data_IF_728904905692
#
_entry.id   IF_728904905692
#
_cell.length_a   1.000
_cell.length_b   1.000
_cell.length_c   1.000
_cell.angle_alpha   90.00
_cell.angle_beta   90.00
_cell.angle_gamma   90.00
#
_symmetry.space_group_name_H-M   'P 1'
#
loop_
_entity.id
_entity.type
_entity.pdbx_description
1 polymer ?
#
# COMPACT_ATOMS: atom_id res chain seq x y z
N UNK A 1 -11.77 14.93 -57.35
CA UNK A 1 -10.73 15.21 -56.55
C UNK A 1 -10.61 13.38 -55.88
N UNK A 2 -9.39 13.21 -55.81
CA UNK A 2 -9.33 11.62 -55.13
C UNK A 2 -10.19 11.30 -53.84
N UNK A 3 -10.31 10.01 -53.37
CA UNK A 3 -11.56 10.05 -52.27
C UNK A 3 -10.51 8.86 -51.86
N UNK A 4 -10.57 8.99 -50.33
CA UNK A 4 -9.69 8.18 -49.63
C UNK A 4 -10.58 6.66 -49.71
N UNK A 5 -10.39 5.64 -49.65
CA UNK A 5 -10.94 4.84 -49.96
C UNK A 5 -11.55 3.96 -48.55
N UNK A 6 -10.83 4.21 -47.64
CA UNK A 6 -10.81 4.10 -45.92
C UNK A 6 -12.03 4.35 -45.47
N UNK A 7 -12.05 5.97 -45.50
CA UNK A 7 -12.50 7.00 -44.77
C UNK A 7 -13.58 7.75 -45.99
N UNK A 8 -13.42 7.67 -46.82
CA UNK A 8 -14.25 7.96 -47.74
C UNK A 8 -14.36 9.88 -48.16
N UNK A 9 -13.22 10.26 -47.20
CA UNK A 9 -13.44 11.85 -47.25
C UNK A 9 -12.80 12.39 -48.46
N UNK A 10 -13.04 13.67 -49.19
CA UNK A 10 -12.01 14.05 -50.30
C UNK A 10 -10.96 14.51 -50.05
N UNK A 11 -9.95 14.17 -50.58
CA UNK A 11 -8.67 14.64 -50.35
C UNK A 11 -8.03 15.50 -51.69
N UNK A 12 -7.22 16.72 -51.61
CA UNK A 12 -6.92 17.14 -52.78
C UNK A 12 -5.32 16.86 -52.47
N UNK A 13 -4.83 16.02 -53.89
CA UNK A 13 -3.18 15.47 -53.72
C UNK A 13 -2.19 16.15 -52.84
N UNK A 14 -2.07 17.49 -52.98
CA UNK A 14 -1.08 18.68 -52.44
C UNK A 14 -1.08 18.89 -51.03
N UNK A 15 -2.53 18.22 -50.08
CA UNK A 15 -2.90 18.14 -48.95
C UNK A 15 -3.23 16.92 -48.13
N UNK A 16 -2.53 15.94 -49.20
CA UNK A 16 -3.06 14.60 -48.33
C UNK A 16 -1.97 14.18 -47.61
N UNK A 17 -2.52 13.51 -46.46
CA UNK A 17 -1.24 13.02 -45.24
C UNK A 17 -0.54 12.00 -46.01
N UNK A 18 -0.66 11.31 -47.08
CA UNK A 18 0.33 10.29 -47.22
C UNK A 18 -0.44 9.83 -48.78
N UNK A 19 0.52 9.78 -49.75
CA UNK A 19 -0.38 8.96 -50.98
C UNK A 19 0.74 7.20 -51.34
N UNK A 20 0.29 6.60 -52.24
CA UNK A 20 0.78 5.38 -52.36
C UNK A 20 0.38 4.56 -54.05
N UNK A 21 1.71 3.94 -54.52
CA UNK A 21 1.17 3.32 -55.83
C UNK A 21 0.68 2.16 -55.80
N UNK A 22 0.24 1.81 -55.61
CA UNK A 22 -0.49 0.40 -55.43
C UNK A 22 -1.64 0.28 -56.84
N UNK A 23 -1.02 -1.31 -57.37
CA UNK A 23 -2.10 -1.61 -58.71
C UNK A 23 -1.46 -0.64 -59.57
N UNK A 24 -0.43 0.13 -60.02
CA UNK A 24 -0.33 1.37 -60.55
C UNK A 24 -1.39 2.37 -60.66
N UNK A 25 -2.20 2.22 -59.67
CA UNK A 25 -2.69 3.31 -59.37
C UNK A 25 -2.21 4.53 -58.18
N UNK A 26 -1.91 5.71 -58.34
CA UNK A 26 -1.44 6.51 -56.82
C UNK A 26 -2.97 7.10 -56.13
N UNK A 27 -2.74 6.01 -54.57
CA UNK A 27 -3.58 6.61 -54.03
C UNK A 27 -3.57 7.64 -52.86
N UNK A 28 -4.67 8.22 -52.17
CA UNK A 28 -4.28 9.32 -51.77
C UNK A 28 -5.14 9.34 -50.29
N UNK A 29 -4.63 9.13 -49.38
CA UNK A 29 -5.55 9.09 -48.05
C UNK A 29 -5.01 10.80 -47.11
N UNK A 30 -6.31 10.61 -46.26
CA UNK A 30 -6.84 11.59 -46.14
C UNK A 30 -5.66 11.56 -43.95
N UNK A 31 -4.91 10.65 -43.99
CA UNK A 31 -4.06 10.44 -42.59
C UNK A 31 -3.42 8.86 -42.59
N UNK A 32 -2.51 9.20 -42.16
CA UNK A 32 -1.37 7.98 -42.11
C UNK A 32 -2.01 6.88 -41.33
N UNK A 33 -2.91 6.89 -40.87
CA UNK A 33 -3.92 6.06 -40.03
C UNK A 33 -4.91 5.37 -41.09
N UNK A 34 -5.26 5.94 -42.19
CA UNK A 34 -5.79 5.66 -43.27
C UNK A 34 -5.33 4.51 -44.34
N UNK A 35 -3.94 5.01 -44.61
CA UNK A 35 -3.03 4.64 -45.43
C UNK A 35 -2.40 3.12 -44.66
N UNK A 36 -2.11 3.43 -43.42
CA UNK A 36 -1.81 1.97 -42.88
C UNK A 36 -3.10 0.68 -42.42
N UNK A 37 -4.43 1.26 -42.50
CA UNK A 37 -5.71 0.59 -42.64
C UNK A 37 -5.44 -0.09 -44.12
N UNK A 38 -5.63 0.41 -45.05
CA UNK A 38 -5.56 0.26 -46.66
C UNK A 38 -4.47 -0.78 -46.76
N UNK A 39 -3.20 -0.89 -46.03
CA UNK A 39 -2.01 -1.16 -46.47
C UNK A 39 -2.44 -3.04 -45.71
N UNK A 40 -3.16 -2.88 -45.19
CA UNK A 40 -3.28 -3.86 -43.55
C UNK A 40 -4.40 -5.32 -44.60
N UNK A 41 -5.39 -4.09 -45.61
CA UNK A 41 -6.17 -4.73 -45.99
C UNK A 41 -7.02 -4.47 -47.67
N UNK A 42 -5.85 -4.56 -48.65
CA UNK A 42 -6.09 -3.55 -49.91
C UNK A 42 -7.68 -4.49 -50.48
N UNK A 43 -7.52 -5.34 -50.24
CA UNK A 43 -8.74 -6.64 -51.18
C UNK A 43 -10.28 -5.57 -50.12
N UNK A 44 -10.36 -5.82 -49.39
CA UNK A 44 -11.03 -5.31 -48.45
C UNK A 44 -11.87 -4.00 -49.03
N UNK A 45 -10.71 -2.85 -49.15
CA UNK A 45 -11.22 -1.47 -49.29
C UNK A 45 -11.55 -1.56 -50.68
N UNK A 46 -11.00 -2.18 -51.81
CA UNK A 46 -11.18 -2.11 -53.35
C UNK A 46 -12.35 -3.05 -53.62
N UNK A 47 -13.01 -4.08 -52.75
CA UNK A 47 -14.21 -4.22 -52.70
C UNK A 47 -15.04 -3.94 -52.61
N UNK A 48 -15.29 -3.03 -51.77
CA UNK A 48 -16.14 -2.13 -51.03
C UNK A 48 -16.08 -0.73 -51.71
N UNK A 49 -16.49 -1.05 -53.54
CA UNK A 49 -16.52 0.50 -54.41
C UNK A 49 -17.70 0.45 -54.47
N UNK A 50 -18.43 1.19 -53.59
CA UNK A 50 -19.78 2.12 -53.68
C UNK A 50 -20.85 1.38 -52.41
N UNK A 51 -21.07 2.00 -51.56
CA UNK A 51 -21.93 1.96 -50.61
C UNK A 51 -21.68 2.21 -49.07
N UNK A 52 -21.67 3.53 -48.27
CA UNK A 52 -22.28 3.86 -47.19
C UNK A 52 -23.85 2.80 -46.98
N UNK A 53 -24.20 1.77 -46.46
CA UNK A 53 -25.29 1.24 -46.09
C UNK A 53 -25.00 -0.36 -45.88
N UNK A 54 -24.90 0.13 -43.74
CA UNK A 54 -25.16 -1.41 -43.10
C UNK A 54 -26.85 -2.02 -43.36
N UNK A 55 -27.00 -2.87 -45.18
CA UNK A 55 -27.99 -3.27 -44.64
C UNK A 55 -27.41 -5.07 -43.69
N UNK A 56 -28.49 -4.65 -43.18
CA UNK A 56 -28.25 -5.94 -41.99
C UNK A 56 -29.37 -6.64 -43.00
N UNK A 57 -28.93 -7.53 -43.56
CA UNK A 57 -29.77 -8.85 -43.93
C UNK A 57 -29.53 -10.06 -43.05
N UNK A 58 -30.74 -10.62 -42.42
CA UNK A 58 -30.70 -11.32 -41.90
C UNK A 58 -30.12 -13.12 -42.02
N UNK A 59 -29.37 -13.04 -40.95
CA UNK A 59 -29.41 -14.33 -40.80
C UNK A 59 -29.93 -14.62 -39.32
N UNK A 60 -30.88 -15.25 -39.43
CA UNK A 60 -31.58 -15.94 -38.88
C UNK A 60 -31.46 -16.02 -37.15
N UNK A 61 -32.39 -15.28 -36.20
CA UNK A 61 -32.80 -15.10 -34.99
C UNK A 61 -32.83 -16.56 -34.48
N UNK A 62 -32.13 -17.14 -33.34
CA UNK A 62 -32.33 -18.34 -32.72
C UNK A 62 -31.42 -19.38 -34.05
N UNK A 63 -30.35 -20.21 -33.37
CA UNK A 63 -29.73 -20.59 -31.87
C UNK A 63 -28.71 -20.99 -31.97
N UNK A 64 -27.75 -19.53 -31.91
CA UNK A 64 -26.63 -19.62 -30.82
C UNK A 64 -26.68 -18.33 -30.09
N UNK A 65 -27.09 -18.47 -29.14
CA UNK A 65 -26.84 -17.96 -28.15
C UNK A 65 -25.18 -18.44 -27.99
N UNK A 66 -24.16 -17.36 -28.14
CA UNK A 66 -23.14 -17.64 -27.51
C UNK A 66 -23.92 -17.84 -26.06
N UNK A 67 -23.44 -19.15 -25.66
CA UNK A 67 -23.64 -19.61 -24.02
C UNK A 67 -23.00 -19.47 -23.84
N UNK A 68 -22.27 -18.13 -23.41
CA UNK A 68 -21.09 -17.59 -22.19
C UNK A 68 -21.59 -17.94 -21.10
N UNK A 69 -22.68 -18.99 -20.94
CA UNK A 69 -22.71 -19.90 -19.91
C UNK A 69 -21.85 -20.96 -19.72
N UNK A 70 -20.75 -20.76 -19.26
CA UNK A 70 -20.42 -22.79 -19.19
C UNK A 70 -18.43 -22.39 -18.81
N UNK A 71 -17.91 -21.54 -19.66
CA UNK A 71 -15.92 -21.67 -19.15
C UNK A 71 -15.62 -20.77 -19.16
N UNK A 72 -16.32 -19.73 -18.57
CA UNK A 72 -15.37 -18.34 -17.54
C UNK A 72 -15.04 -19.34 -16.13
N UNK A 73 -14.30 -20.40 -16.21
CA UNK A 73 -13.85 -21.35 -15.12
C UNK A 73 -13.08 -20.29 -14.45
N UNK A 74 -13.66 -20.84 -12.96
CA UNK A 74 -12.93 -21.08 -11.92
C UNK A 74 -11.04 -21.28 -11.73
N UNK A 75 -10.86 -21.54 -12.82
CA UNK A 75 -9.35 -21.64 -13.40
C UNK A 75 -9.00 -20.32 -13.35
N UNK A 76 -9.69 -19.59 -14.42
CA UNK A 76 -9.10 -18.07 -14.36
C UNK A 76 -9.17 -17.07 -13.38
N UNK A 77 -9.98 -17.37 -12.86
CA UNK A 77 -10.29 -16.39 -11.27
C UNK A 77 -9.20 -17.00 -10.29
N UNK A 78 -9.03 -18.30 -10.19
CA UNK A 78 -7.94 -18.97 -9.04
C UNK A 78 -5.97 -18.57 -10.05
N UNK A 79 -6.15 -18.33 -11.36
CA UNK A 79 -5.15 -17.49 -11.98
C UNK A 79 -4.49 -16.15 -11.80
N UNK A 80 -6.16 -15.50 -11.41
CA UNK A 80 -6.05 -14.37 -11.73
C UNK A 80 -5.52 -13.38 -9.82
N UNK A 81 -6.52 -14.49 -8.58
CA UNK A 81 -6.01 -14.26 -7.29
C UNK A 81 -5.15 -14.85 -7.01
N UNK A 82 -4.05 -15.69 -7.86
CA UNK A 82 -2.71 -15.96 -7.77
C UNK A 82 -1.80 -15.27 -7.86
N UNK A 83 -2.02 -14.29 -9.05
CA UNK A 83 -1.19 -13.49 -8.88
C UNK A 83 -1.72 -11.94 -8.34
N UNK A 84 -2.53 -11.93 -8.05
CA UNK A 84 -2.71 -11.05 -6.63
C UNK A 84 -2.38 -11.23 -5.80
N UNK A 85 -2.05 -12.43 -5.10
CA UNK A 85 -1.36 -13.13 -3.98
C UNK A 85 0.20 -12.96 -3.75
N UNK A 86 0.49 -13.20 -5.16
CA UNK A 86 2.10 -12.88 -5.14
C UNK A 86 2.20 -12.06 -5.46
N UNK A 87 1.56 -10.68 -5.95
CA UNK A 87 1.53 -9.69 -5.83
C UNK A 87 1.93 -8.91 -3.86
N UNK A 88 0.90 -9.65 -3.01
CA UNK A 88 0.89 -8.86 -2.05
C UNK A 88 1.81 -9.84 -1.50
N UNK A 89 2.58 -10.76 -1.63
CA UNK A 89 3.70 -11.10 -1.19
C UNK A 89 4.84 -10.67 -1.76
N UNK A 90 4.90 -9.91 -2.57
CA UNK A 90 6.29 -9.41 -3.12
C UNK A 90 6.40 -8.25 -2.89
N UNK A 91 5.49 -7.16 -2.11
CA UNK A 91 5.47 -5.87 -1.59
C UNK A 91 5.85 -6.16 -0.34
N UNK A 92 5.13 -6.97 0.73
CA UNK A 92 5.75 -7.67 1.84
C UNK A 92 6.94 -8.07 2.19
N UNK A 93 7.55 -8.82 0.80
CA UNK A 93 8.99 -8.64 1.17
C UNK A 93 9.90 -8.07 0.66
N UNK A 94 9.54 -7.72 -0.19
CA UNK A 94 10.20 -6.04 -0.49
C UNK A 94 10.02 -5.02 0.82
N UNK A 95 9.05 -4.88 1.36
CA UNK A 95 8.92 -4.10 2.43
C UNK A 95 9.76 -4.43 3.41
N UNK A 96 9.71 -5.65 4.18
CA UNK A 96 10.91 -6.43 5.12
C UNK A 96 12.21 -6.37 4.54
N UNK A 97 12.42 -6.57 3.38
CA UNK A 97 13.93 -6.68 2.65
C UNK A 97 14.69 -5.40 2.93
N UNK A 98 13.23 -4.27 1.91
CA UNK A 98 14.48 -3.00 2.58
C UNK A 98 14.59 -2.29 3.80
N UNK A 99 13.79 -2.42 4.11
CA UNK A 99 13.56 -1.85 6.17
C UNK A 99 14.55 -2.51 6.46
N UNK A 100 15.11 -3.91 6.44
CA UNK A 100 15.96 -4.74 7.69
C UNK A 100 17.41 -4.27 6.55
N UNK A 101 17.59 -4.26 5.20
CA UNK A 101 18.54 -3.54 4.87
C UNK A 101 18.78 -2.34 5.18
N UNK A 102 18.12 -1.14 5.18
CA UNK A 102 18.48 0.30 5.64
C UNK A 102 18.73 0.12 6.81
N UNK A 103 17.88 -0.26 8.43
CA UNK A 103 17.71 -0.03 9.63
C UNK A 103 17.59 -1.34 10.50
N UNK A 104 17.91 -2.17 9.80
CA UNK A 104 18.04 -3.28 10.79
C UNK A 104 16.76 -4.09 10.71
N UNK A 105 17.29 -5.78 11.60
CA UNK A 105 16.12 -6.28 11.90
C UNK A 105 14.99 -6.01 13.37
N UNK A 106 15.58 -5.71 14.42
CA UNK A 106 15.28 -5.10 15.48
C UNK A 106 13.94 -3.88 15.22
N UNK A 107 14.76 -2.65 14.27
CA UNK A 107 13.95 -2.02 14.23
C UNK A 107 12.57 -2.03 13.11
N UNK A 108 12.70 -3.09 11.92
CA UNK A 108 11.43 -3.98 11.28
C UNK A 108 10.75 -4.41 11.96
N UNK A 109 10.94 -5.26 13.00
CA UNK A 109 9.98 -5.69 13.43
C UNK A 109 9.02 -5.12 14.58
N UNK A 110 9.66 -3.99 15.23
CA UNK A 110 9.00 -2.85 16.49
C UNK A 110 8.37 -1.82 14.82
N UNK A 111 8.35 -1.61 13.79
CA UNK A 111 7.94 -1.17 13.06
C UNK A 111 6.85 -1.79 11.81
N UNK A 112 6.59 -2.95 12.20
CA UNK A 112 5.54 -3.72 11.53
C UNK A 112 4.86 -4.33 13.02
N UNK A 113 4.91 -4.40 14.12
CA UNK A 113 4.64 -3.93 15.30
C UNK A 113 3.08 -3.21 15.43
N UNK A 114 3.83 -2.17 15.45
CA UNK A 114 3.22 -0.88 15.28
C UNK A 114 2.13 -0.42 14.42
N UNK A 115 2.46 -0.77 13.23
CA UNK A 115 1.61 -0.19 11.91
C UNK A 115 1.41 -1.32 11.24
N UNK A 116 1.75 -2.55 11.38
CA UNK A 116 1.15 -4.05 10.80
C UNK A 116 0.11 -4.16 10.03
N UNK A 117 -1.03 -3.58 10.80
CA UNK A 117 -2.81 -3.94 10.15
C UNK A 117 -2.52 -2.96 9.32
N UNK A 118 -1.89 -1.45 9.10
CA UNK A 118 -1.84 -0.85 8.06
C UNK A 118 -1.38 -1.27 6.58
N UNK A 119 0.04 -1.95 6.84
CA UNK A 119 0.63 -2.28 5.97
C UNK A 119 0.10 -3.79 5.68
N UNK A 120 -0.04 -4.48 5.95
CA UNK A 120 -0.82 -5.76 5.73
C UNK A 120 -2.35 -5.23 4.92
N UNK A 121 -2.92 -4.41 4.96
CA UNK A 121 -3.97 -3.83 4.80
C UNK A 121 -3.86 -3.54 3.46
N UNK A 122 -2.75 -2.60 3.19
CA UNK A 122 -2.41 -1.95 1.80
C UNK A 122 -1.86 -2.97 0.80
N UNK A 123 -1.24 -3.82 1.45
CA UNK A 123 -0.06 -5.10 0.60
C UNK A 123 -1.63 -5.72 0.38
N UNK A 124 -2.25 -5.99 0.78
CA UNK A 124 -3.45 -6.96 0.36
C UNK A 124 -4.37 -6.72 -0.73
N UNK A 125 -4.69 -4.88 0.03
CA UNK A 125 -5.62 -4.30 -1.64
C UNK A 125 -4.45 -3.89 -2.74
N UNK A 126 -3.57 -3.74 -2.37
CA UNK A 126 -2.57 -3.81 -3.73
C UNK A 126 -2.70 -4.79 -4.48
N UNK A 127 -2.58 -6.15 -3.86
CA UNK A 127 -2.66 -7.93 -4.33
C UNK A 127 -4.13 -7.80 -5.23
N UNK A 128 -5.82 -7.38 -4.53
CA UNK A 128 -6.85 -7.45 -5.00
C UNK A 128 -6.73 -6.23 -6.36
N UNK A 129 -6.13 -5.38 -6.33
CA UNK A 129 -6.01 -4.28 -7.33
C UNK A 129 -5.14 -4.85 -8.79
N UNK A 130 -4.14 -5.62 -8.47
CA UNK A 130 -3.55 -6.23 -9.29
C UNK A 130 -3.90 -7.63 -10.13
N UNK A 131 -5.13 -8.36 -9.28
CA UNK A 131 -5.67 -9.77 -9.73
C UNK A 131 -6.95 -9.25 -10.29
N UNK A 132 -7.80 -8.21 -9.91
CA UNK A 132 -8.83 -7.41 -10.59
C UNK A 132 -8.14 -6.65 -12.10
N UNK A 133 -7.29 -6.26 -12.13
CA UNK A 133 -6.44 -6.20 -13.34
C UNK A 133 -6.30 -6.61 -14.30
N UNK A 134 -5.23 -7.77 -13.76
CA UNK A 134 -5.10 -9.36 -14.77
C UNK A 134 -6.24 -9.87 -15.43
N UNK A 135 -7.53 -9.49 -14.65
CA UNK A 135 -8.60 -10.76 -14.65
C UNK A 135 -9.27 -9.96 -16.21
N UNK A 136 -9.53 -7.97 -15.83
CA UNK A 136 -10.01 -7.56 -16.58
C UNK A 136 -9.38 -7.59 -17.94
N UNK A 137 -8.04 -7.41 -17.83
CA UNK A 137 -7.33 -7.42 -18.98
C UNK A 137 -7.27 -8.89 -19.58
N UNK A 138 -7.06 -9.73 -19.25
CA UNK A 138 -8.06 -11.25 -20.26
C UNK A 138 -8.74 -11.44 -20.07
N UNK A 139 -9.72 -10.65 -19.91
CA UNK A 139 -11.26 -10.41 -20.26
C UNK A 139 -11.29 -9.51 -21.48
N UNK A 140 -10.64 -8.76 -21.60
CA UNK A 140 -10.88 -8.16 -22.61
C UNK A 140 -9.95 -8.47 -23.78
N UNK A 141 -8.65 -9.59 -23.27
CA UNK A 141 -8.28 -9.83 -24.66
C UNK A 141 -8.90 -10.88 -25.21
N UNK A 142 -9.80 -11.67 -24.51
CA UNK A 142 -10.70 -12.54 -24.93
C UNK A 142 -11.87 -12.07 -25.66
N UNK A 143 -12.41 -11.32 -25.25
CA UNK A 143 -13.37 -10.40 -25.93
C UNK A 143 -13.34 -9.67 -26.98
N UNK A 144 -12.06 -9.31 -27.70
CA UNK A 144 -11.62 -8.68 -28.60
C UNK A 144 -10.41 -9.92 -29.91
N UNK A 145 -11.21 -10.98 -29.48
CA UNK A 145 -10.28 -11.72 -31.27
C UNK A 145 -10.52 -11.56 -32.63
N UNK A 146 -10.56 -10.32 -32.64
CA UNK A 146 -10.38 -9.84 -33.80
C UNK A 146 -9.98 -8.36 -34.30
N UNK A 147 -9.17 -7.63 -34.83
CA UNK A 147 -8.54 -6.29 -35.07
C UNK A 147 -7.91 -6.12 -33.48
N UNK A 148 -6.27 -5.81 -33.71
CA UNK A 148 -5.36 -4.98 -33.35
C UNK A 148 -5.83 -4.25 -32.75
N UNK A 149 -4.90 -2.85 -31.88
CA UNK A 149 -3.47 -3.13 -31.39
C UNK A 149 -3.32 -3.20 -30.08
N UNK A 150 -2.59 -3.99 -29.51
CA UNK A 150 -1.69 -3.90 -28.27
C UNK A 150 -0.66 -2.85 -28.24
N UNK A 151 -1.03 -1.76 -27.87
CA UNK A 151 0.08 -0.61 -27.96
C UNK A 151 -0.52 0.50 -27.20
N UNK A 152 -0.39 1.16 -25.79
CA UNK A 152 -0.10 2.25 -25.28
C UNK A 152 -0.07 2.29 -23.92
N UNK A 153 -0.89 1.16 -23.27
CA UNK A 153 -0.48 1.66 -21.86
C UNK A 153 0.50 1.51 -20.74
N UNK A 154 1.34 0.16 -21.01
CA UNK A 154 2.72 0.04 -20.29
C UNK A 154 3.70 1.07 -20.34
N UNK A 155 3.85 1.14 -22.00
CA UNK A 155 4.86 1.89 -22.30
C UNK A 155 5.09 3.66 -22.51
N UNK A 156 3.95 4.01 -22.03
CA UNK A 156 3.53 5.39 -21.85
C UNK A 156 3.60 5.63 -20.36
N UNK A 157 3.33 5.20 -19.31
CA UNK A 157 3.64 5.20 -17.62
C UNK A 157 5.33 4.71 -17.39
N UNK A 158 5.90 3.54 -18.14
CA UNK A 158 7.20 4.02 -17.94
C UNK A 158 8.24 4.69 -18.54
N UNK A 159 7.75 5.05 -19.79
CA UNK A 159 8.38 6.62 -20.27
C UNK A 159 8.45 7.54 -19.56
N UNK A 160 7.45 8.18 -19.03
CA UNK A 160 7.20 9.19 -18.34
C UNK A 160 7.80 9.15 -17.12
N UNK A 161 7.70 8.29 -16.44
CA UNK A 161 8.37 8.04 -14.96
C UNK A 161 9.75 8.14 -15.80
N UNK A 162 10.12 7.13 -16.41
CA UNK A 162 12.04 7.59 -16.57
C UNK A 162 12.41 9.00 -17.07
N UNK A 163 11.45 10.04 -18.21
CA UNK A 163 11.73 11.25 -18.05
C UNK A 163 11.46 11.94 -16.96
N UNK A 164 11.12 11.71 -16.12
CA UNK A 164 10.53 12.74 -14.83
C UNK A 164 11.73 12.48 -13.70
N UNK A 165 11.55 10.82 -13.34
CA UNK A 165 12.48 10.49 -12.13
C UNK A 165 13.92 11.14 -12.22
N UNK A 166 14.52 11.24 -13.38
CA UNK A 166 15.96 11.60 -13.09
C UNK A 166 16.51 12.97 -12.82
N UNK A 167 15.36 14.11 -13.15
CA UNK A 167 15.65 15.51 -12.66
C UNK A 167 15.03 15.68 -11.15
N UNK A 168 14.17 14.86 -10.63
CA UNK A 168 13.74 15.34 -9.40
C UNK A 168 14.59 14.84 -8.05
N UNK A 169 15.82 13.77 -8.53
CA UNK A 169 16.54 12.66 -7.41
C UNK A 169 17.92 13.48 -7.49
N UNK A 170 17.82 14.14 -8.43
CA UNK A 170 19.65 15.24 -8.30
C UNK A 170 19.49 16.44 -7.13
N UNK A 171 18.36 16.89 -7.11
CA UNK A 171 18.01 17.59 -6.21
C UNK A 171 17.35 18.44 -4.73
N UNK A 172 16.96 16.83 -4.48
CA UNK A 172 16.18 16.94 -2.90
C UNK A 172 16.76 15.79 -2.02
N UNK A 173 17.82 14.93 -2.66
CA UNK A 173 18.69 14.48 -1.47
C UNK A 173 19.28 15.23 -0.97
N UNK A 174 20.01 16.53 -0.88
CA UNK A 174 20.95 17.29 -0.54
C UNK A 174 20.51 18.46 0.76
N UNK A 175 19.05 18.90 0.63
CA UNK A 175 18.33 19.84 1.22
C UNK A 175 17.46 19.78 1.70
N UNK A 176 16.49 18.47 1.14
CA UNK A 176 14.85 18.42 1.75
C UNK A 176 14.74 17.24 2.53
N UNK A 177 15.87 15.99 2.23
CA UNK A 177 15.49 14.96 3.07
C UNK A 177 15.13 14.90 4.61
N UNK A 178 15.94 15.85 5.11
CA UNK A 178 15.78 15.91 6.52
C UNK A 178 14.58 16.39 6.66
N UNK A 179 14.02 17.09 6.36
CA UNK A 179 12.62 17.42 6.40
C UNK A 179 11.39 17.00 6.01
N UNK A 180 11.84 16.17 4.64
CA UNK A 180 10.04 15.09 4.31
C UNK A 180 10.48 14.01 5.05
N UNK A 181 11.34 13.34 5.91
CA UNK A 181 11.97 12.25 6.80
C UNK A 181 11.15 12.77 7.92
N UNK A 182 11.09 13.98 8.02
CA UNK A 182 10.46 14.36 9.36
C UNK A 182 9.07 14.55 9.30
N UNK A 183 8.54 14.81 8.17
CA UNK A 183 7.27 15.43 7.90
C UNK A 183 6.60 14.09 7.71
N UNK A 184 7.15 12.96 7.24
CA UNK A 184 6.63 11.63 6.80
C UNK A 184 6.33 11.26 7.90
N UNK A 185 7.29 11.26 8.81
CA UNK A 185 7.60 10.56 10.32
C UNK A 185 6.55 11.25 11.14
N UNK A 186 5.93 12.53 10.92
CA UNK A 186 4.94 13.32 11.62
C UNK A 186 3.75 12.81 11.95
N UNK A 187 3.43 12.47 10.31
CA UNK A 187 2.08 12.40 9.50
C UNK A 187 1.88 11.07 8.92
N UNK A 188 3.03 9.87 9.51
CA UNK A 188 2.84 8.75 9.33
C UNK A 188 1.11 8.47 9.04
N UNK A 189 0.85 8.06 10.29
CA UNK A 189 -0.56 7.86 10.32
C UNK A 189 -1.68 8.43 9.11
N UNK A 190 -1.64 9.31 9.26
CA UNK A 190 -2.45 10.17 8.37
C UNK A 190 -2.04 9.84 6.71
N UNK A 191 -0.62 9.95 6.34
CA UNK A 191 -0.60 9.32 5.12
C UNK A 191 -1.49 7.10 4.67
N UNK A 192 -0.88 6.65 5.63
CA UNK A 192 -1.70 5.53 5.88
C UNK A 192 -2.98 5.31 5.46
N UNK A 193 -4.12 6.35 6.22
CA UNK A 193 -5.35 6.76 5.91
C UNK A 193 -5.63 6.88 4.75
N UNK A 194 -4.64 8.24 3.99
CA UNK A 194 -4.80 8.51 2.82
C UNK A 194 -4.53 7.21 1.66
N UNK A 195 -3.75 6.37 2.08
CA UNK A 195 -3.51 5.28 1.16
C UNK A 195 -4.05 4.32 1.45
N UNK A 196 -4.73 3.81 2.63
CA UNK A 196 -5.91 3.45 2.78
C UNK A 196 -6.95 3.46 1.36
N UNK A 197 -7.31 4.72 1.90
CA UNK A 197 -8.30 5.60 0.57
C UNK A 197 -8.41 5.62 -0.72
N UNK A 198 -7.16 5.55 -0.84
CA UNK A 198 -7.06 5.66 -2.64
C UNK A 198 -6.67 3.81 -2.39
N UNK A 199 -5.99 3.07 -2.13
CA UNK A 199 -6.05 1.91 -2.48
C UNK A 199 -7.44 1.32 -2.71
N UNK A 200 -8.84 1.49 -1.73
CA UNK A 200 -10.36 1.00 -1.63
C UNK A 200 -10.90 1.94 -2.86
N UNK A 201 -10.52 3.07 -3.11
CA UNK A 201 -10.82 3.61 -4.67
C UNK A 201 -10.40 3.57 -5.51
N UNK A 202 -9.28 2.56 -5.92
CA UNK A 202 -8.58 2.06 -6.98
C UNK A 202 -9.44 0.60 -6.89
N UNK A 203 -9.84 0.16 -6.10
CA UNK A 203 -10.19 -1.40 -6.18
C UNK A 203 -11.95 -1.19 -6.68
N UNK A 204 -12.50 -0.21 -6.52
CA UNK A 204 -14.16 0.11 -6.21
C UNK A 204 -14.03 0.47 -7.94
N UNK A 205 -12.77 1.35 -8.29
CA UNK A 205 -12.83 1.89 -9.79
C UNK A 205 -12.59 0.53 -11.05
N UNK A 206 -11.78 -0.52 -10.25
CA UNK A 206 -11.49 -1.26 -11.24
C UNK A 206 -12.80 -2.55 -10.86
N UNK A 207 -13.36 -2.62 -10.13
CA UNK A 207 -14.31 -3.78 -9.89
C UNK A 207 -15.91 -3.01 -10.80
N UNK A 208 -15.49 -1.46 -10.67
CA UNK A 208 -16.69 -0.83 -11.52
C UNK A 208 -16.82 -1.00 -12.89
N UNK A 209 -15.29 -1.00 -13.60
CA UNK A 209 -15.24 -0.80 -15.09
C UNK A 209 -15.40 -2.69 -15.45
N UNK A 210 -14.83 -3.79 -14.28
CA UNK A 210 -15.64 -5.11 -15.02
C UNK A 210 -16.72 -5.53 -14.75
N UNK A 211 -17.59 -4.59 -13.55
CA UNK A 211 -18.53 -5.27 -13.82
C UNK A 211 -19.56 -4.40 -15.09
N UNK A 212 -18.67 -3.04 -15.56
CA UNK A 212 -19.39 -2.91 -16.75
C UNK A 212 -18.98 -3.59 -18.18
N UNK A 213 -18.03 -3.77 -17.85
CA UNK A 213 -17.73 -5.02 -19.43
C UNK A 213 -18.31 -6.53 -19.55
N UNK A 214 -18.43 -7.36 -18.06
CA UNK A 214 -19.07 -8.85 -18.10
C UNK A 214 -20.43 -7.83 -17.79
N UNK A 215 -21.50 -7.77 -18.96
CA UNK A 215 -22.78 -7.65 -18.74
C UNK A 215 -23.43 -9.06 -17.83
N UNK A 216 -22.75 -9.27 -16.53
CA UNK A 216 -23.38 -9.77 -15.38
C UNK A 216 -25.10 -9.11 -15.12
N UNK A 217 -25.84 -9.89 -15.16
CA UNK A 217 -26.73 -8.87 -14.20
C UNK A 217 -26.42 -9.38 -12.80
N UNK A 218 -26.12 -8.75 -12.43
CA UNK A 218 -26.33 -8.21 -10.97
C UNK A 218 -27.51 -8.42 -10.17
N UNK A 219 -28.38 -9.00 -10.85
CA UNK A 219 -30.22 -9.08 -10.23
C UNK A 219 -30.23 -9.55 -9.13
N UNK A 220 -28.77 -10.08 -8.83
CA UNK A 220 -29.18 -10.49 -7.41
C UNK A 220 -28.07 -10.70 -6.46
N UNK A 221 -28.40 -9.67 -5.49
CA UNK A 221 -27.33 -9.10 -4.72
C UNK A 221 -26.21 -9.33 -3.61
N UNK A 222 -26.58 -10.84 -3.65
CA UNK A 222 -25.79 -11.83 -2.99
C UNK A 222 -24.55 -12.18 -3.28
N UNK A 223 -24.23 -11.82 -4.53
CA UNK A 223 -22.83 -12.29 -5.51
C UNK A 223 -21.74 -10.97 -5.11
N UNK A 224 -23.22 -9.66 -5.49
CA UNK A 224 -22.25 -8.31 -4.82
C UNK A 224 -21.68 -8.21 -3.48
N UNK A 225 -22.17 -9.06 -2.91
CA UNK A 225 -21.94 -9.20 -1.19
C UNK A 225 -20.94 -10.32 -1.21
N UNK A 226 -20.50 -11.01 -2.08
CA UNK A 226 -19.94 -12.03 -1.47
C UNK A 226 -18.11 -11.77 -2.09
N UNK A 227 -18.68 -10.57 -3.13
CA UNK A 227 -16.96 -10.18 -3.32
C UNK A 227 -16.66 -9.25 -2.34
N UNK A 228 -17.48 -8.28 -2.21
CA UNK A 228 -17.07 -7.12 -1.52
C UNK A 228 -17.40 -7.76 0.61
N UNK A 229 -17.20 -9.29 0.53
CA UNK A 229 -17.66 -9.43 2.19
C UNK A 229 -16.38 -10.15 2.20
N UNK A 230 -15.71 -10.80 1.12
CA UNK A 230 -14.51 -11.38 1.27
C UNK A 230 -13.10 -10.59 1.60
N UNK A 231 -13.65 -9.27 1.01
CA UNK A 231 -12.31 -7.88 1.54
C UNK A 231 -12.85 -7.49 2.45
N UNK A 232 -13.92 -7.85 3.39
CA UNK A 232 -15.07 -7.06 4.50
C UNK A 232 -14.58 -7.77 5.36
N UNK A 233 -14.64 -9.12 5.40
CA UNK A 233 -14.36 -9.99 6.47
C UNK A 233 -12.94 -10.45 6.99
N UNK A 234 -12.24 -9.78 5.80
CA UNK A 234 -10.40 -10.30 5.92
C UNK A 234 -10.11 -8.65 7.23
N UNK A 235 -10.72 -6.94 6.66
CA UNK A 235 -10.45 -6.45 7.24
C UNK A 235 -11.20 -6.57 8.89
N UNK A 236 -12.43 -6.76 8.55
CA UNK A 236 -13.73 -6.97 10.00
C UNK A 236 -13.03 -7.88 11.21
N UNK A 237 -12.12 -9.16 10.68
CA UNK A 237 -11.38 -10.06 12.11
C UNK A 237 -10.10 -9.77 12.23
N UNK A 238 -9.74 -8.50 11.98
CA UNK A 238 -9.06 -7.55 12.81
C UNK A 238 -9.53 -6.52 13.42
N UNK A 239 -10.63 -6.30 13.71
CA UNK A 239 -11.38 -5.52 14.82
C UNK A 239 -10.87 -6.56 15.97
N UNK A 240 -10.21 -6.62 16.47
CA UNK A 240 -9.76 -7.13 17.80
C UNK A 240 -10.97 -5.86 18.78
N UNK A 241 -11.89 -6.35 19.04
CA UNK A 241 -13.15 -6.01 20.12
C UNK A 241 -12.31 -5.12 20.98
N UNK A 242 -13.74 -3.91 21.35
CA UNK A 242 -12.99 -2.69 21.85
C UNK A 242 -12.56 -3.29 23.33
N UNK A 243 -12.88 -4.86 23.80
CA UNK A 243 -12.63 -5.01 25.38
C UNK A 243 -11.31 -5.19 24.89
N UNK A 244 -10.86 -6.33 23.95
CA UNK A 244 -9.00 -5.93 24.01
C UNK A 244 -8.03 -4.87 24.01
N UNK A 245 -8.69 -3.73 23.56
CA UNK A 245 -8.11 -2.93 23.64
C UNK A 245 -8.06 -1.94 24.80
N UNK A 246 -9.39 -2.24 25.70
CA UNK A 246 -9.41 -1.60 26.95
C UNK A 246 -8.91 -1.89 28.47
N UNK A 247 -8.38 -3.47 28.19
CA UNK A 247 -7.40 -4.09 29.32
C UNK A 247 -6.21 -3.73 28.88
N UNK A 248 -5.87 -3.35 27.77
CA UNK A 248 -4.64 -2.90 27.36
C UNK A 248 -3.81 -1.02 27.29
N UNK A 249 -5.53 -0.35 27.98
CA UNK A 249 -5.22 1.08 28.35
C UNK A 249 -4.35 1.48 29.07
N UNK A 250 -3.76 0.43 29.97
CA UNK A 250 -3.19 0.78 31.40
C UNK A 250 -1.48 0.34 31.43
N UNK A 251 -1.05 -0.05 29.82
CA UNK A 251 0.34 -0.46 29.42
C UNK A 251 1.24 0.21 28.70
N UNK A 252 0.40 1.23 27.99
CA UNK A 252 0.75 2.59 26.65
C UNK A 252 1.79 2.66 27.26
N UNK A 253 3.00 2.76 26.21
CA UNK A 253 4.10 3.37 25.82
C UNK A 253 3.94 4.50 26.00
N UNK A 254 4.88 5.40 27.36
CA UNK A 254 5.20 6.73 27.10
C UNK A 254 6.63 7.00 26.76
N UNK A 255 6.12 8.25 26.21
CA UNK A 255 7.63 8.79 25.72
C UNK A 255 7.84 10.69 25.90
N UNK A 256 8.91 10.79 26.50
CA UNK A 256 9.42 12.26 27.07
C UNK A 256 11.00 12.61 25.91
N UNK A 257 10.50 13.96 25.34
CA UNK A 257 11.46 14.52 24.42
C UNK A 257 12.38 15.85 24.76
N UNK A 258 11.85 15.85 26.31
CA UNK A 258 12.91 17.10 26.90
C UNK A 258 14.13 16.82 26.77
N UNK A 259 14.97 18.00 26.63
CA UNK A 259 16.29 18.12 26.87
C UNK A 259 16.76 17.71 24.87
N UNK A 260 17.94 16.86 25.25
CA UNK A 260 18.85 16.07 24.18
C UNK A 260 18.46 14.99 24.32
N UNK A 261 17.49 14.18 24.22
CA UNK A 261 17.77 12.66 24.71
C UNK A 261 15.99 12.51 24.67
N UNK A 262 15.43 11.62 23.75
CA UNK A 262 14.46 11.46 23.96
C UNK A 262 14.17 10.04 24.69
N UNK A 263 13.71 9.50 25.38
CA UNK A 263 13.20 8.54 26.20
C UNK A 263 11.75 8.04 26.29
N UNK A 264 12.13 6.67 26.12
CA UNK A 264 10.43 5.84 25.66
C UNK A 264 10.64 4.65 27.00
N UNK A 265 9.56 5.03 27.30
CA UNK A 265 9.51 3.43 28.27
C UNK A 265 8.03 2.97 28.20
N UNK A 266 7.95 1.99 27.85
CA UNK A 266 6.94 1.05 27.80
C UNK A 266 7.15 -0.25 28.77
N UNK A 267 5.79 -0.09 30.26
CA UNK A 267 5.40 -1.26 30.98
C UNK A 267 5.59 -2.55 30.04
N UNK A 268 6.15 -3.58 30.65
CA UNK A 268 6.07 -5.24 29.95
C UNK A 268 5.39 -6.02 30.89
N UNK A 269 5.34 -5.94 32.28
CA UNK A 269 5.25 -6.99 33.06
C UNK A 269 4.30 -6.12 34.44
N UNK A 270 3.38 -5.56 34.05
CA UNK A 270 2.99 -4.15 35.66
C UNK A 270 1.76 -5.15 36.09
N UNK A 271 1.93 -5.75 36.76
CA UNK A 271 0.81 -6.37 37.40
C UNK A 271 0.79 -6.69 38.87
N UNK A 272 -0.50 -6.32 39.80
CA UNK A 272 -0.73 -6.53 41.27
C UNK A 272 -0.02 -7.86 41.35
N UNK A 273 -0.31 -9.15 40.89
CA UNK A 273 -0.18 -10.07 40.83
C UNK A 273 1.92 -10.99 40.40
N UNK A 274 2.02 -9.46 39.69
CA UNK A 274 3.51 -9.84 38.93
C UNK A 274 4.60 -10.32 40.31
N UNK A 275 5.69 -10.92 40.30
CA UNK A 275 6.77 -11.02 41.18
C UNK A 275 7.49 -10.36 40.83
N UNK A 276 7.90 -9.43 39.35
CA UNK A 276 8.90 -8.51 39.15
C UNK A 276 7.83 -7.62 37.88
N UNK A 277 8.25 -6.69 38.36
CA UNK A 277 8.01 -5.40 37.48
C UNK A 277 8.84 -4.76 36.29
N UNK A 278 8.55 -4.93 35.07
CA UNK A 278 9.87 -4.80 33.67
C UNK A 278 9.36 -3.42 33.24
N UNK A 279 9.89 -2.49 33.16
CA UNK A 279 10.27 -1.49 32.11
C UNK A 279 11.27 -1.82 31.20
N UNK A 280 10.64 -1.79 29.58
CA UNK A 280 11.35 -1.47 28.57
C UNK A 280 12.04 0.74 28.47
N UNK A 281 13.00 0.46 28.43
CA UNK A 281 13.53 2.12 28.00
C UNK A 281 14.38 2.00 27.04
N UNK A 282 14.06 2.87 26.53
CA UNK A 282 14.89 3.30 24.99
C UNK A 282 15.00 4.67 25.01
N UNK A 283 16.59 4.83 24.52
CA UNK A 283 16.72 6.07 25.02
C UNK A 283 17.66 6.67 23.42
N UNK A 284 17.23 7.45 23.06
CA UNK A 284 17.61 8.07 21.57
C UNK A 284 18.13 9.83 21.75
N UNK A 285 19.52 9.62 20.86
CA UNK A 285 19.84 10.91 20.81
C UNK A 285 21.26 11.56 19.61
N UNK A 286 21.05 12.72 18.87
CA UNK A 286 22.39 12.38 18.22
C UNK A 286 23.01 13.68 18.71
N UNK A 287 23.04 13.91 19.76
CA UNK A 287 23.80 15.37 20.49
C UNK A 287 24.54 15.07 21.35
N UNK A 288 24.53 13.85 22.20
CA UNK A 288 25.12 13.44 23.09
C UNK A 288 25.52 12.42 23.48
N UNK A 289 26.33 12.16 24.55
CA UNK A 289 26.71 10.53 24.67
C UNK A 289 25.64 10.03 25.56
N UNK A 290 25.51 8.69 26.06
CA UNK A 290 24.24 7.68 26.63
C UNK A 290 25.33 7.25 27.53
N UNK A 291 26.01 7.89 28.47
CA UNK A 291 26.51 6.87 29.34
C UNK A 291 25.87 6.70 30.66
N UNK A 292 25.20 6.90 31.02
CA UNK A 292 24.57 7.23 32.11
C UNK A 292 24.05 5.71 32.86
N UNK A 293 24.61 5.26 33.80
CA UNK A 293 24.32 4.00 34.53
C UNK A 293 22.37 3.98 35.07
N UNK A 294 21.96 3.14 34.46
CA UNK A 294 20.57 3.29 34.50
C UNK A 294 19.82 2.52 35.89
N UNK A 295 20.83 2.05 36.61
CA UNK A 295 20.83 1.68 37.74
C UNK A 295 20.65 2.35 38.98
N UNK A 296 21.65 3.39 38.59
CA UNK A 296 21.63 4.58 39.49
C UNK A 296 20.64 5.95 38.99
N UNK A 297 20.27 6.27 37.69
CA UNK A 297 19.37 7.16 37.32
C UNK A 297 18.16 6.91 37.60
N UNK A 298 17.60 5.80 37.86
CA UNK A 298 16.25 5.57 37.13
C UNK A 298 15.92 4.98 39.28
N UNK A 299 14.31 5.65 39.55
CA UNK A 299 13.53 4.89 40.67
C UNK A 299 12.27 5.16 40.41
N UNK A 300 11.43 3.78 41.19
CA UNK A 300 10.61 3.92 41.25
C UNK A 300 9.34 4.39 42.46
N UNK A 301 8.57 5.34 42.82
CA UNK A 301 7.93 5.91 43.50
C UNK A 301 6.91 5.27 43.98
N UNK A 302 6.63 4.91 44.98
CA UNK A 302 5.26 3.83 45.74
C UNK A 302 4.59 5.49 46.22
N UNK A 303 3.31 5.03 46.62
CA UNK A 303 2.50 5.77 47.47
C UNK A 303 2.37 6.54 48.43
N UNK A 304 3.38 5.88 49.18
CA UNK A 304 3.78 6.95 50.36
C UNK A 304 5.17 7.83 49.96
N UNK A 305 5.36 7.91 48.18
CA UNK A 305 6.76 8.71 48.13
C UNK A 305 7.73 8.20 48.15
N UNK A 306 7.99 6.77 48.85
CA UNK A 306 9.44 6.15 48.68
C UNK A 306 9.87 5.88 47.35
N UNK A 307 11.21 5.97 47.51
CA UNK A 307 11.94 6.04 46.11
C UNK A 307 13.07 4.45 46.13
N UNK A 308 12.06 3.30 45.27
CA UNK A 308 13.09 2.51 45.25
C UNK A 308 13.41 2.43 43.65
N UNK A 309 15.05 1.68 43.70
CA UNK A 309 15.95 1.62 42.76
C UNK A 309 15.72 0.11 41.91
N UNK A 310 16.12 0.16 40.69
CA UNK A 310 16.21 -1.23 40.28
C UNK A 310 16.56 -2.35 40.34
N UNK A 311 16.14 -3.72 40.44
CA UNK A 311 16.64 -4.61 40.67
C UNK A 311 18.12 -5.06 39.81
N UNK A 312 17.75 -4.96 38.51
CA UNK A 312 18.31 -5.21 37.43
C UNK A 312 18.34 -4.08 35.95
N UNK A 313 19.40 -4.01 35.06
CA UNK A 313 19.52 -3.36 33.66
C UNK A 313 19.97 -4.19 33.10
N UNK A 314 18.93 -4.90 32.34
CA UNK A 314 19.40 -6.35 31.00
C UNK A 314 19.23 -5.56 29.42
N UNK A 315 20.38 -4.74 29.06
CA UNK A 315 20.44 -3.89 27.64
C UNK A 315 22.14 -3.49 27.55
N UNK A 316 21.98 -2.24 26.43
CA UNK A 316 22.89 -1.83 26.14
C UNK A 316 23.95 -1.48 27.04
N UNK A 317 25.30 -1.79 27.14
CA UNK A 317 26.06 -0.67 27.91
C UNK A 317 26.04 0.90 28.18
N UNK A 318 26.40 1.17 28.85
CA UNK A 318 26.93 2.98 28.88
C UNK A 318 27.91 3.33 27.49
N UNK A 319 27.16 4.20 26.90
CA UNK A 319 28.10 4.49 25.60
C UNK A 319 26.82 5.06 24.16
N UNK A 320 27.33 5.62 23.16
CA UNK A 320 26.43 5.17 22.27
C UNK A 320 25.71 6.85 21.95
N UNK A 321 24.87 6.45 21.00
CA UNK A 321 23.93 7.73 21.09
C UNK A 321 22.50 7.20 20.83
N UNK A 322 22.37 5.57 20.60
CA UNK A 322 21.13 4.90 20.97
C UNK A 322 21.18 3.70 22.00
N UNK A 323 20.09 3.46 23.03
CA UNK A 323 20.58 2.80 23.73
C UNK A 323 19.10 1.79 24.52
N UNK A 324 18.80 0.69 24.59
CA UNK A 324 17.65 -0.25 25.08
C UNK A 324 18.17 -1.16 26.13
N UNK A 325 17.12 -1.37 26.82
CA UNK A 325 17.00 -2.36 27.76
C UNK A 325 15.86 -2.29 28.85
N UNK A 326 15.97 -3.26 29.42
CA UNK A 326 14.86 -3.42 30.73
C UNK A 326 14.97 -3.70 32.09
N UNK A 327 14.58 -2.44 32.79
CA UNK A 327 14.67 -1.74 34.07
C UNK A 327 13.92 -3.00 34.87
N UNK A 328 14.05 -3.73 35.81
CA UNK A 328 13.75 -4.48 36.55
C UNK A 328 13.55 -4.46 38.12
N UNK A 329 12.43 -4.17 38.77
CA UNK A 329 11.95 -3.90 40.04
C UNK A 329 11.15 -5.13 40.79
N UNK A 330 11.39 -4.63 41.99
CA UNK A 330 10.49 -5.28 42.75
C UNK A 330 9.25 -4.68 43.11
N UNK A 331 8.22 -5.46 42.57
CA UNK A 331 6.67 -5.01 43.20
C UNK A 331 6.78 -3.88 44.65
N UNK A 332 6.04 -3.34 44.34
CA UNK A 332 5.74 -2.16 46.18
C UNK A 332 4.99 -2.95 46.93
N UNK A 333 4.98 -3.10 48.24
CA UNK A 333 4.13 -3.41 49.42
C UNK A 333 3.47 -2.40 49.76
N UNK A 334 2.21 -1.75 50.14
CA UNK A 334 1.17 -2.45 48.92
C UNK A 334 1.30 -1.75 47.94
N UNK A 335 0.56 -2.87 47.09
CA UNK A 335 0.36 -2.40 45.68
C UNK A 335 -0.12 -1.35 45.47
N UNK A 336 0.05 -0.45 45.13
CA UNK A 336 -0.41 1.04 44.54
C UNK A 336 -0.86 1.04 42.95
N UNK A 337 -1.70 1.74 43.48
CA UNK A 337 -3.15 2.05 42.27
C UNK A 337 -2.25 2.71 40.97
N UNK A 338 -1.21 3.39 41.03
CA UNK A 338 -0.42 4.13 40.35
C UNK A 338 0.75 4.04 40.43
N UNK A 339 1.77 3.68 39.50
CA UNK A 339 3.07 3.58 38.96
C UNK A 339 4.00 4.62 38.54
N UNK A 340 4.52 5.63 39.17
CA UNK A 340 5.44 6.82 38.91
C UNK A 340 6.91 5.81 38.22
N UNK A 341 7.97 6.05 37.44
CA UNK A 341 8.85 5.83 37.50
C UNK A 341 9.76 7.48 36.87
N UNK A 342 10.79 7.42 37.29
CA UNK A 342 11.79 8.40 37.61
C UNK A 342 12.88 7.79 36.76
N UNK A 343 13.69 8.82 35.55
CA UNK A 343 14.72 8.95 34.99
C UNK A 343 15.17 10.34 35.21
N UNK A 344 16.42 10.27 35.95
CA UNK A 344 17.01 11.47 36.33
C UNK A 344 18.49 11.60 35.72
N UNK A 345 18.70 12.84 35.31
CA UNK A 345 20.16 13.41 35.07
C UNK A 345 20.63 12.61 33.25
N UNK A 346 19.33 12.27 32.81
CA UNK A 346 19.58 11.89 31.49
C UNK A 346 19.57 12.79 30.50
N UNK A 347 20.47 13.00 29.47
CA UNK A 347 20.68 14.49 28.64
C UNK A 347 20.68 15.39 29.38
N UNK A 348 20.90 15.81 30.16
CA UNK A 348 20.91 17.07 30.88
C UNK A 348 19.57 17.77 31.42
N UNK A 349 18.35 17.12 31.81
CA UNK A 349 17.32 17.13 32.12
C UNK A 349 17.27 16.65 33.47
N UNK A 350 17.01 17.43 34.56
CA UNK A 350 16.98 16.99 36.03
C UNK A 350 16.23 15.74 36.30
N UNK A 351 14.97 15.24 36.24
CA UNK A 351 14.06 14.48 36.44
C UNK A 351 12.83 14.38 35.51
N UNK A 352 12.98 13.16 34.48
CA UNK A 352 11.62 12.65 33.78
C UNK A 352 10.63 11.90 34.48
N UNK A 353 9.58 11.95 34.58
CA UNK A 353 8.24 11.04 35.27
C UNK A 353 7.32 10.53 34.54
N UNK A 354 7.06 9.36 34.46
CA UNK A 354 6.63 8.12 33.48
C UNK A 354 5.07 7.87 34.84
N UNK A 355 3.89 8.04 34.33
CA UNK A 355 3.33 7.17 35.74
C UNK A 355 1.68 6.51 34.50
N UNK A 356 1.51 5.27 35.33
CA UNK A 356 1.05 4.25 34.91
C UNK A 356 -0.13 3.71 36.19
N UNK A 357 -1.46 3.69 35.78
CA UNK A 357 -2.57 3.20 36.53
C UNK A 357 -2.90 1.95 36.49
N UNK A 358 -2.25 1.50 37.65
CA UNK A 358 -2.57 -0.49 37.62
C UNK A 358 -3.83 -0.43 38.25
N UNK A 359 -4.87 -1.14 37.46
CA UNK A 359 -5.89 -1.65 37.50
C UNK A 359 -6.32 -1.85 39.21
N UNK A 360 -7.72 -1.32 39.26
CA UNK A 360 -8.01 -1.64 41.01
C UNK A 360 -7.69 -3.37 41.19
N UNK A 361 -6.79 -4.01 42.53
CA UNK A 361 -6.77 -5.62 42.83
C UNK A 361 -8.08 -5.76 42.25
#
# INVERSE_FOLDING_TARGET
>A
MPVDPVCKMQVTPAAAAAGIEFEGEQIYFCSLGCRDRFLADPAYFRAAGGASGLKSEGHSCCDKRISASGQFTWMSFGAAAGVGLSGTAALLILYFGLLTLVSGWSFTLDQFRDFGPFIVALAVGFGIQVGLYVYLRRALHAAHSGKVVAVTGATSGAAMVSCCTHYLVNLLPALGAAGLVSLVSQYQIELFWFGLAANLAGIVYIARQLAAFIHADFGNPQMAAGLLLTAFIGAASLSLPASVMAQNAMLTPLENREGRVTVKVTPQMLSASAKLWQFQVVLDTHSVALDQDMLAVAVLVDSAGGEHKPAAWDGDPPGGHHRQGLLTFKPTAPVPSTVLLKIRTVGGVVERSFTWKLGSP
#
